data_IF_729679385947
#
_entry.id   IF_729679385947
#
_cell.length_a   1.000
_cell.length_b   1.000
_cell.length_c   1.000
_cell.angle_alpha   90.00
_cell.angle_beta   90.00
_cell.angle_gamma   90.00
#
_symmetry.space_group_name_H-M   'P 1'
#
loop_
_entity.id
_entity.type
_entity.pdbx_description
1 polymer ?
#
# COMPACT_ATOMS: atom_id res chain seq x y z
N UNK A 1 24.42 2.05 10.46
CA UNK A 1 25.03 2.89 8.99
C UNK A 1 26.16 1.69 8.65
N UNK A 2 27.05 1.27 9.31
CA UNK A 2 27.94 0.69 8.73
C UNK A 2 27.69 -0.63 8.87
N UNK A 3 26.32 -1.30 9.27
CA UNK A 3 26.16 -2.61 8.75
C UNK A 3 25.44 -2.50 7.25
N UNK A 4 24.82 -1.82 7.25
CA UNK A 4 24.15 -1.16 5.91
C UNK A 4 25.39 -0.83 4.73
N UNK A 5 26.46 0.02 4.94
CA UNK A 5 27.30 -0.13 3.94
C UNK A 5 28.19 -1.52 3.63
N UNK A 6 28.49 -2.12 5.10
CA UNK A 6 28.93 -3.75 5.15
C UNK A 6 28.21 -4.08 4.10
N UNK A 7 27.12 -4.12 4.27
CA UNK A 7 25.69 -5.40 3.31
C UNK A 7 25.71 -4.94 2.10
N UNK A 8 25.76 -3.65 1.53
CA UNK A 8 26.14 -2.69 0.96
C UNK A 8 27.36 -3.65 0.04
N UNK A 9 28.55 -3.40 0.62
CA UNK A 9 30.00 -3.58 -0.25
C UNK A 9 30.25 -2.09 -0.64
N UNK A 10 29.77 -1.24 0.15
CA UNK A 10 30.38 0.27 -0.02
C UNK A 10 30.67 0.74 1.26
N UNK A 11 31.85 1.74 1.17
CA UNK A 11 32.55 2.46 1.96
C UNK A 11 31.09 3.70 2.66
N UNK A 12 31.28 3.36 4.25
CA UNK A 12 31.23 4.15 5.03
C UNK A 12 30.60 5.97 4.54
N UNK A 13 31.96 6.16 3.68
CA UNK A 13 32.23 7.55 3.30
C UNK A 13 31.37 7.77 1.64
N UNK A 14 31.17 6.55 1.09
CA UNK A 14 30.58 6.63 -0.10
C UNK A 14 28.79 6.58 0.33
N UNK A 15 28.60 6.04 1.32
CA UNK A 15 27.06 5.88 2.09
C UNK A 15 26.63 7.49 2.13
N UNK A 16 27.24 8.09 2.67
CA UNK A 16 27.31 9.55 3.57
C UNK A 16 27.69 10.15 2.86
N UNK A 17 28.00 9.66 1.32
CA UNK A 17 27.90 10.54 0.27
C UNK A 17 26.55 10.76 -0.52
N UNK A 18 25.67 9.64 -0.93
CA UNK A 18 24.44 9.46 -0.89
C UNK A 18 23.75 10.18 -0.08
N UNK A 19 23.63 9.50 1.08
CA UNK A 19 22.68 9.89 2.32
C UNK A 19 23.21 10.78 3.19
N UNK A 20 23.17 11.96 3.69
CA UNK A 20 23.85 12.88 4.67
C UNK A 20 23.43 12.39 5.74
N UNK A 21 22.40 11.74 6.31
CA UNK A 21 22.00 11.15 7.46
C UNK A 21 21.31 9.88 7.28
N UNK A 22 21.03 9.15 8.71
CA UNK A 22 20.45 7.54 8.75
C UNK A 22 18.77 7.86 8.33
N UNK A 23 18.32 9.16 8.63
CA UNK A 23 16.80 9.72 8.43
C UNK A 23 17.15 9.78 6.83
N UNK A 24 17.37 9.98 6.11
CA UNK A 24 17.50 10.46 4.50
C UNK A 24 17.23 8.99 3.80
N UNK A 25 18.55 7.88 4.17
CA UNK A 25 18.41 7.02 4.01
C UNK A 25 16.81 6.02 4.09
N UNK A 26 16.70 6.02 5.33
CA UNK A 26 15.04 5.96 5.93
C UNK A 26 13.80 5.93 4.80
N UNK A 27 14.03 7.62 4.63
CA UNK A 27 12.80 8.29 3.86
C UNK A 27 12.85 7.21 2.45
N UNK A 28 14.22 7.40 1.71
CA UNK A 28 14.45 6.73 0.60
C UNK A 28 14.20 5.19 0.41
N UNK A 29 14.61 4.37 1.39
CA UNK A 29 14.25 3.26 1.37
C UNK A 29 12.52 2.86 1.04
N UNK A 30 11.79 3.96 2.19
CA UNK A 30 10.52 3.56 2.17
C UNK A 30 9.86 4.09 0.99
N UNK A 31 10.63 4.91 0.42
CA UNK A 31 9.80 5.70 -1.13
C UNK A 31 10.84 4.72 -2.23
N UNK A 32 11.37 3.90 -2.34
CA UNK A 32 11.97 2.89 -2.88
C UNK A 32 10.92 1.59 -2.73
N UNK A 33 10.69 1.57 -1.37
CA UNK A 33 9.91 -0.16 -1.11
C UNK A 33 8.56 0.75 -1.95
N UNK A 34 8.20 1.59 -1.84
CA UNK A 34 6.51 1.62 -1.93
C UNK A 34 6.38 1.85 -3.83
N UNK A 35 7.48 2.33 -4.09
CA UNK A 35 7.53 2.60 -6.12
C UNK A 35 7.78 0.85 -6.01
N UNK A 36 8.19 -0.06 -5.47
CA UNK A 36 8.51 -1.27 -5.71
C UNK A 36 7.24 -2.00 -5.78
N UNK A 37 6.29 -1.52 -4.57
CA UNK A 37 5.11 -2.07 -4.48
C UNK A 37 3.88 -2.09 -5.48
N UNK A 38 4.03 -0.54 -5.90
CA UNK A 38 3.10 0.24 -7.01
C UNK A 38 3.87 -0.85 -7.89
N UNK A 39 5.00 -1.03 -8.65
CA UNK A 39 5.34 -1.77 -9.75
C UNK A 39 5.04 -3.55 -9.67
N UNK A 40 5.27 -3.97 -8.79
CA UNK A 40 4.65 -5.39 -8.71
C UNK A 40 2.88 -5.46 -8.69
N UNK A 41 2.53 -4.53 -8.19
CA UNK A 41 0.76 -4.55 -8.02
C UNK A 41 0.09 -3.80 -8.98
N UNK A 42 0.64 -3.62 -10.17
CA UNK A 42 0.51 -3.27 -11.37
C UNK A 42 0.66 -4.45 -12.32
N UNK A 43 -0.45 -5.07 -12.96
CA UNK A 43 -0.61 -6.12 -13.34
C UNK A 43 -0.46 -4.99 -15.09
N UNK A 44 -0.02 -5.98 -16.06
CA UNK A 44 -0.19 -5.36 -17.22
C UNK A 44 -1.68 -5.81 -18.07
N UNK A 45 -2.56 -5.30 -18.16
CA UNK A 45 -3.89 -5.39 -18.45
C UNK A 45 -5.02 -5.00 -18.06
N UNK A 46 -6.31 -4.97 -18.18
CA UNK A 46 -7.62 -4.09 -18.01
C UNK A 46 -8.29 -4.38 -17.02
N UNK A 47 -9.58 -3.87 -17.39
CA UNK A 47 -10.07 -3.79 -15.77
C UNK A 47 -10.74 -5.33 -15.42
N UNK A 48 -9.98 -6.35 -15.75
CA UNK A 48 -10.75 -7.80 -15.33
C UNK A 48 -10.92 -7.88 -14.03
N UNK A 49 -11.39 -8.81 -13.03
CA UNK A 49 -11.36 -9.19 -12.00
C UNK A 49 -10.32 -9.85 -11.72
N UNK A 50 -10.25 -10.92 -12.22
CA UNK A 50 -8.42 -11.48 -12.64
C UNK A 50 -7.44 -10.34 -11.75
N UNK A 51 -7.59 -9.26 -12.39
CA UNK A 51 -6.31 -8.19 -12.28
C UNK A 51 -6.78 -7.60 -11.00
N UNK A 52 -7.70 -8.12 -10.46
CA UNK A 52 -7.76 -7.02 -9.15
C UNK A 52 -7.10 -8.24 -7.74
N UNK A 53 -7.38 -10.09 -8.15
CA UNK A 53 -6.93 -10.50 -7.59
C UNK A 53 -5.36 -10.76 -7.49
N UNK A 54 -5.05 -11.11 -8.83
CA UNK A 54 -3.21 -10.54 -9.27
C UNK A 54 -2.83 -9.67 -8.34
N UNK A 55 -3.28 -8.19 -8.40
CA UNK A 55 -2.83 -7.22 -7.92
C UNK A 55 -2.89 -7.70 -6.45
N UNK A 56 -4.19 -7.78 -5.19
CA UNK A 56 -4.11 -8.32 -4.06
C UNK A 56 -3.33 -9.12 -3.75
N UNK A 57 -3.32 -10.51 -4.49
CA UNK A 57 -2.19 -11.41 -3.87
C UNK A 57 -0.93 -11.22 -4.13
N UNK A 58 -0.01 -10.14 -5.10
CA UNK A 58 1.04 -9.32 -5.23
C UNK A 58 1.83 -8.41 -3.91
N UNK A 59 0.43 -7.94 -3.73
CA UNK A 59 0.44 -6.85 -2.75
C UNK A 59 1.10 -7.77 -1.05
N UNK A 60 -0.09 -9.24 -0.99
CA UNK A 60 -0.30 -9.51 0.20
C UNK A 60 1.44 -10.34 -0.05
N UNK A 61 1.74 -10.84 -1.01
CA UNK A 61 3.21 -11.56 -1.35
C UNK A 61 4.51 -10.81 -0.68
N UNK A 62 4.30 -9.45 -1.26
CA UNK A 62 5.03 -7.95 -1.18
C UNK A 62 5.40 -8.09 0.32
N UNK A 63 3.79 -7.71 1.21
CA UNK A 63 3.91 -7.57 2.75
C UNK A 63 4.59 -8.83 3.47
N UNK A 64 4.36 -9.92 3.21
CA UNK A 64 4.80 -11.29 3.88
C UNK A 64 5.97 -11.28 3.74
N UNK A 65 7.03 -10.98 2.77
CA UNK A 65 8.14 -10.94 2.13
C UNK A 65 8.64 -9.83 3.16
N UNK A 66 8.21 -8.30 3.30
CA UNK A 66 8.59 -7.63 4.42
C UNK A 66 7.77 -7.23 5.90
N UNK A 67 7.65 -8.51 5.92
CA UNK A 67 6.63 -8.41 7.16
C UNK A 67 7.42 -7.37 8.14
N UNK A 68 8.16 -7.70 8.50
CA UNK A 68 9.11 -6.95 10.04
C UNK A 68 9.34 -5.59 9.60
N UNK A 69 9.71 -4.80 8.34
CA UNK A 69 9.71 -3.50 8.01
C UNK A 69 8.16 -3.22 7.80
N UNK A 70 7.36 -4.13 7.17
CA UNK A 70 6.07 -3.30 6.66
C UNK A 70 5.26 -3.01 8.00
N UNK A 71 5.18 -4.25 9.33
CA UNK A 71 4.66 -3.95 10.63
C UNK A 71 5.41 -2.62 11.26
N UNK A 72 6.56 -2.56 11.37
CA UNK A 72 7.09 -1.21 12.44
C UNK A 72 6.99 0.04 11.64
N UNK A 73 6.80 0.04 10.43
CA UNK A 73 6.51 1.14 9.33
C UNK A 73 5.39 1.71 9.44
N UNK A 74 4.40 0.29 9.57
CA UNK A 74 3.15 1.04 9.68
C UNK A 74 2.47 1.26 11.33
N UNK A 75 3.03 0.85 12.02
CA UNK A 75 2.81 0.70 13.57
C UNK A 75 3.70 2.12 14.46
N UNK A 76 5.07 2.36 14.22
CA UNK A 76 5.92 3.40 14.45
C UNK A 76 6.26 5.23 13.40
N UNK A 77 5.91 4.47 12.40
CA UNK A 77 6.37 5.32 11.18
C UNK A 77 5.50 6.99 10.93
N UNK A 78 4.47 6.21 10.55
CA UNK A 78 3.42 7.18 9.67
C UNK A 78 2.95 8.52 10.51
N UNK A 79 3.23 8.84 11.71
CA UNK A 79 2.99 10.13 12.57
C UNK A 79 4.43 10.63 12.99
N UNK A 80 5.49 10.08 13.07
CA UNK A 80 6.69 11.05 13.36
C UNK A 80 7.77 11.81 12.63
N UNK A 81 7.50 11.02 10.97
CA UNK A 81 8.29 11.58 10.10
C UNK A 81 7.26 11.89 8.92
N UNK A 82 7.07 13.49 8.52
CA UNK A 82 6.25 13.90 7.65
C UNK A 82 6.69 13.52 6.29
N UNK A 83 8.00 13.27 5.85
CA UNK A 83 8.50 12.88 4.58
C UNK A 83 8.12 11.28 4.01
N UNK A 84 8.18 10.65 5.66
CA UNK A 84 7.33 9.07 5.57
C UNK A 84 6.03 8.99 5.74
N UNK A 85 5.26 10.35 5.96
CA UNK A 85 3.98 10.29 5.88
C UNK A 85 3.52 10.46 4.74
N UNK A 86 4.38 11.22 3.37
CA UNK A 86 3.90 12.12 3.07
C UNK A 86 4.46 10.77 1.60
N UNK A 87 5.44 10.13 1.35
CA UNK A 87 5.39 8.78 0.80
C UNK A 87 4.18 7.71 0.72
N UNK A 88 3.76 7.40 2.28
CA UNK A 88 2.47 6.65 2.19
C UNK A 88 0.92 7.38 1.61
N UNK A 89 0.99 8.73 1.80
CA UNK A 89 -0.20 8.86 1.25
C UNK A 89 0.05 9.23 -0.21
N UNK A 90 1.00 9.75 -0.56
CA UNK A 90 0.92 9.60 -1.75
C UNK A 90 0.60 8.28 -2.89
N UNK A 91 1.31 6.90 -2.05
CA UNK A 91 1.21 5.59 -2.42
C UNK A 91 -0.09 5.44 -2.34
N UNK A 92 -1.26 5.69 -1.18
CA UNK A 92 -2.42 5.40 -1.18
C UNK A 92 -2.79 6.50 -2.41
N UNK A 93 -2.99 7.42 -2.50
CA UNK A 93 -3.80 7.91 -3.64
C UNK A 93 -2.83 7.71 -5.22
N UNK A 94 -1.75 7.12 -5.06
CA UNK A 94 -1.88 6.98 -6.37
C UNK A 94 -2.63 4.98 -6.86
N UNK A 95 -2.82 4.71 -5.66
CA UNK A 95 -3.89 3.34 -5.73
C UNK A 95 -5.24 3.85 -5.96
N UNK A 96 -5.99 4.43 -5.31
CA UNK A 96 -6.88 5.15 -5.48
C UNK A 96 -7.13 5.61 -7.18
N UNK A 97 -6.23 6.36 -7.53
CA UNK A 97 -6.36 6.82 -9.02
C UNK A 97 -6.61 5.83 -10.05
N UNK A 98 -5.75 4.45 -9.74
CA UNK A 98 -5.57 3.57 -10.38
C UNK A 98 -6.76 2.64 -10.55
N UNK A 99 -7.30 2.06 -9.26
CA UNK A 99 -8.80 1.64 -9.29
C UNK A 99 -10.16 2.32 -9.60
N UNK A 100 -9.98 3.91 -9.77
CA UNK A 100 -10.78 4.54 -10.39
C UNK A 100 -10.67 4.21 -11.90
N UNK A 101 -9.27 4.70 -12.42
CA UNK A 101 -9.43 4.31 -13.83
C UNK A 101 -9.69 3.17 -14.08
N UNK A 102 -9.55 1.92 -13.94
CA UNK A 102 -9.79 0.68 -13.95
C UNK A 102 -11.40 0.54 -14.09
N UNK A 103 -12.57 1.61 -13.30
CA UNK A 103 -13.82 1.97 -13.33
C UNK A 103 -14.39 2.90 -14.19
N UNK A 104 -12.67 3.45 -15.36
CA UNK A 104 -13.35 4.18 -16.33
C UNK A 104 -13.75 5.30 -15.55
N UNK A 105 -13.22 6.11 -14.28
CA UNK A 105 -13.15 6.88 -13.53
C UNK A 105 -12.01 7.88 -13.24
N UNK A 106 -12.10 8.86 -14.23
CA UNK A 106 -10.94 9.99 -14.19
C UNK A 106 -11.41 10.88 -13.00
N UNK A 107 -12.34 11.03 -12.22
CA UNK A 107 -12.33 12.28 -11.44
C UNK A 107 -12.92 11.78 -10.60
N UNK A 108 -12.81 10.82 -9.17
CA UNK A 108 -14.02 10.24 -8.22
C UNK A 108 -14.24 11.18 -7.60
N UNK A 109 -15.58 11.38 -7.49
CA UNK A 109 -16.39 11.98 -6.04
C UNK A 109 -15.99 12.12 -4.89
N UNK A 110 -16.07 12.73 -4.06
CA UNK A 110 -15.89 12.59 -2.76
C UNK A 110 -16.37 11.24 -2.09
N UNK A 111 -17.79 11.00 -2.30
CA UNK A 111 -17.95 9.75 -1.53
C UNK A 111 -17.11 8.08 -2.02
N UNK A 112 -16.50 8.43 -3.58
CA UNK A 112 -16.00 7.28 -3.97
C UNK A 112 -15.01 7.12 -3.50
N UNK A 113 -14.10 8.40 -3.27
CA UNK A 113 -13.02 8.64 -2.80
C UNK A 113 -12.51 8.15 -1.25
N UNK A 114 -13.39 9.25 -0.59
CA UNK A 114 -13.54 8.30 0.81
C UNK A 114 -13.93 6.91 1.22
N UNK A 115 -14.80 6.47 0.21
CA UNK A 115 -14.75 4.53 0.40
C UNK A 115 -13.62 3.79 -0.02
N UNK A 116 -12.82 4.38 -1.29
CA UNK A 116 -11.40 4.04 -1.56
C UNK A 116 -10.67 3.92 -0.39
N UNK A 117 -10.54 5.27 0.00
CA UNK A 117 -9.41 5.66 0.66
C UNK A 117 -9.42 4.84 2.44
N UNK A 118 -11.01 4.54 2.64
CA UNK A 118 -11.20 3.73 3.64
C UNK A 118 -11.09 2.33 3.57
N UNK A 119 -11.58 1.50 2.34
CA UNK A 119 -11.13 0.27 2.36
C UNK A 119 -9.63 -0.20 2.44
N UNK A 120 -8.67 0.97 1.41
CA UNK A 120 -7.17 1.04 1.13
C UNK A 120 -6.58 1.07 2.84
N UNK A 121 -7.32 1.55 3.81
CA UNK A 121 -6.98 1.58 5.38
C UNK A 121 -7.41 0.24 5.95
N UNK A 122 -8.19 -0.19 5.46
CA UNK A 122 -8.73 -1.74 5.80
C UNK A 122 -7.52 -2.80 5.53
N UNK A 123 -7.36 -3.04 4.19
CA UNK A 123 -6.18 -3.43 3.87
C UNK A 123 -5.07 -3.26 4.81
N UNK A 124 -4.52 -2.35 4.93
CA UNK A 124 -3.28 -2.47 5.64
C UNK A 124 -3.49 -3.07 6.86
N UNK A 125 -4.60 -2.62 7.74
CA UNK A 125 -4.69 -2.81 8.63
C UNK A 125 -5.05 -4.62 9.27
N UNK A 126 -5.73 -4.93 8.13
CA UNK A 126 -6.09 -6.62 7.72
C UNK A 126 -4.43 -7.03 7.96
N UNK A 127 -3.78 -6.87 6.68
CA UNK A 127 -2.77 -7.32 6.80
C UNK A 127 -1.55 -7.29 8.09
N UNK A 128 -1.54 -6.07 8.46
CA UNK A 128 -1.09 -6.16 10.11
C UNK A 128 -1.46 -7.34 10.68
N UNK A 129 -2.97 -7.46 11.43
CA UNK A 129 -3.39 -8.35 12.30
C UNK A 129 -3.44 -9.96 11.51
N UNK A 130 -3.18 -9.75 10.00
CA UNK A 130 -2.72 -11.09 9.55
C UNK A 130 -1.11 -11.88 9.68
N UNK A 131 -0.40 -10.72 9.67
CA UNK A 131 1.04 -10.72 9.77
C UNK A 131 1.42 -11.42 11.43
N UNK A 132 0.46 -10.77 12.17
CA UNK A 132 0.97 -11.19 13.74
C UNK A 132 0.13 -12.69 13.72
N UNK A 133 -0.81 -12.67 13.14
CA UNK A 133 -1.38 -14.10 13.64
C UNK A 133 -1.36 -15.61 12.54
N UNK A 134 -1.04 -14.82 11.92
CA UNK A 134 -0.99 -16.29 10.94
C UNK A 134 -1.70 -17.81 10.75
N UNK A 135 -2.91 -17.42 11.27
CA UNK A 135 -4.39 -18.28 11.67
C UNK A 135 -5.01 -18.29 10.21
N UNK A 136 -4.65 -17.25 9.08
CA UNK A 136 -5.52 -17.52 7.65
C UNK A 136 -4.70 -17.55 6.71
N UNK A 137 -4.97 -18.53 5.97
CA UNK A 137 -4.20 -18.50 4.49
C UNK A 137 -4.08 -17.35 3.30
N UNK A 138 -3.26 -17.20 2.42
CA UNK A 138 -2.85 -15.91 2.21
C UNK A 138 -4.50 -15.75 1.18
N UNK A 139 -4.54 -16.78 0.09
CA UNK A 139 -6.02 -16.86 -0.55
C UNK A 139 -6.90 -16.50 -0.04
N UNK A 140 -7.09 -17.15 1.22
CA UNK A 140 -8.14 -16.53 2.18
C UNK A 140 -8.70 -15.15 2.38
N UNK A 141 -7.39 -14.34 2.56
CA UNK A 141 -7.66 -13.03 3.12
C UNK A 141 -7.51 -12.30 1.45
N UNK A 142 -6.89 -12.50 0.44
CA UNK A 142 -6.85 -11.88 -0.75
C UNK A 142 -8.51 -11.90 -0.69
N UNK A 143 -9.09 -13.02 -1.21
CA UNK A 143 -10.68 -13.01 -1.31
C UNK A 143 -11.93 -12.38 -0.62
N UNK A 144 -11.63 -12.43 0.97
CA UNK A 144 -11.99 -11.16 1.51
C UNK A 144 -11.89 -9.75 1.32
N UNK A 145 -10.79 -9.43 1.15
CA UNK A 145 -10.24 -8.31 0.31
C UNK A 145 -11.13 -7.73 -0.82
N UNK A 146 -10.74 -9.30 -1.58
CA UNK A 146 -11.66 -8.45 -2.88
C UNK A 146 -12.86 -8.34 -2.52
N UNK A 147 -13.94 -8.82 -1.83
CA UNK A 147 -14.74 -8.82 -1.73
C UNK A 147 -15.29 -7.89 -1.03
N UNK A 148 -14.50 -7.44 0.15
CA UNK A 148 -15.32 -5.85 0.35
C UNK A 148 -14.86 -4.52 -0.29
N UNK A 149 -13.98 -4.84 -1.45
CA UNK A 149 -13.84 -3.97 -2.00
C UNK A 149 -15.44 -3.59 -3.02
N UNK A 150 -15.92 -4.85 -3.72
CA UNK A 150 -17.28 -4.68 -4.14
C UNK A 150 -18.39 -4.39 -3.67
N UNK A 151 -18.41 -4.88 -2.18
CA UNK A 151 -19.22 -3.59 -1.17
C UNK A 151 -18.51 -2.20 -1.10
N UNK A 152 -18.13 -2.17 -0.98
CA UNK A 152 -17.54 -0.78 -0.53
C UNK A 152 -17.76 0.01 -2.12
N UNK A 153 -17.62 -0.41 -2.80
CA UNK A 153 -17.77 0.24 -4.53
C UNK A 153 -19.52 0.33 -4.52
N UNK A 154 -20.30 -0.65 -4.26
CA UNK A 154 -21.66 -0.71 -4.35
C UNK A 154 -22.10 0.17 -3.00
N UNK A 155 -21.68 0.72 -2.47
CA UNK A 155 -21.92 1.30 -0.98
C UNK A 155 -21.34 2.56 -1.23
N UNK A 156 -20.46 2.95 -2.47
CA UNK A 156 -20.12 4.39 -2.71
C UNK A 156 -21.05 4.77 -4.46
N UNK A 157 -21.88 3.91 -4.58
CA UNK A 157 -22.67 4.71 -5.77
C UNK A 157 -24.23 4.28 -5.41
N UNK A 158 -24.30 3.52 -4.23
CA UNK A 158 -25.85 3.86 -3.71
C UNK A 158 -25.96 5.54 -3.02
N UNK A 159 -26.74 5.87 -4.09
CA UNK A 159 -27.31 7.56 -3.68
C UNK A 159 -27.93 7.52 -2.38
N UNK A 160 -27.96 8.62 -1.32
CA UNK A 160 -28.82 8.82 -0.13
C UNK A 160 -30.14 8.71 -0.64
N UNK A 161 -30.91 7.89 -0.59
CA UNK A 161 -32.31 7.64 -0.17
C UNK A 161 -32.70 8.72 0.23
N UNK A 162 -33.33 9.38 -1.26
CA UNK A 162 -33.97 11.05 -0.13
C UNK A 162 -34.81 10.84 0.35
N UNK A 163 -34.45 10.45 2.15
CA UNK A 163 -35.69 10.89 3.01
C UNK A 163 -36.39 12.34 3.15
N UNK A 164 -37.07 12.94 2.28
CA UNK A 164 -38.22 14.13 2.67
C UNK A 164 -38.91 13.78 4.06
#
# INVERSE_FOLDING_TARGET
VDDIARAAGISKGLLYHYFPSKRDYYVETVRAAAQLLLDRTDPAGGPEPETLLTGLDAYLAFVEEHAGAFVALMRSGVGQDAEVAAVLEATRARYVARISARLGITDPDPRLRIALRGWLGFVEAASIEWLDRRDLARDALRDLLAQLLLVTLAAADASPTSQA
#
